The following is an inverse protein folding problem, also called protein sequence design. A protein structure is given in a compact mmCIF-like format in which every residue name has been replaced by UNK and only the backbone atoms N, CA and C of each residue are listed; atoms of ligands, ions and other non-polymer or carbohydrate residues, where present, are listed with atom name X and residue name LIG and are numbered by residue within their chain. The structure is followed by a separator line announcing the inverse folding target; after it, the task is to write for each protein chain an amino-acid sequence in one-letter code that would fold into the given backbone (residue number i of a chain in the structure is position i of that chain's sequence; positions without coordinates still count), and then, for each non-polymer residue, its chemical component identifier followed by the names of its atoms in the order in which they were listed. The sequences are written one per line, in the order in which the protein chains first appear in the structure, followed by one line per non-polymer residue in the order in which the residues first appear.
data_IF_948295140098
#
_entry.id   IF_948295140098
#
_cell.length_a   1.000
_cell.length_b   1.000
_cell.length_c   1.000
_cell.angle_alpha   90.00
_cell.angle_beta   90.00
_cell.angle_gamma   90.00
#
_symmetry.space_group_name_H-M   'P 1'
#
loop_
_entity.id
_entity.type
_entity.pdbx_description
1 polymer ?
#
# COMPACT_ATOMS: atom_id res chain seq x y z
N UNK A 1 1.45 27.49 -1.88
CA UNK A 1 1.34 26.17 -1.42
C UNK A 1 2.14 25.64 -2.46
N UNK A 2 3.24 25.22 -2.17
CA UNK A 2 4.17 24.12 -3.48
C UNK A 2 2.73 22.85 -3.17
N UNK A 3 2.62 22.66 -4.59
CA UNK A 3 1.93 20.57 -4.15
C UNK A 3 3.49 20.04 -4.16
N UNK A 4 3.83 19.20 -3.17
CA UNK A 4 4.88 18.31 -3.10
C UNK A 4 4.69 17.37 -4.27
N UNK A 5 5.32 17.51 -5.29
CA UNK A 5 5.06 16.24 -6.53
C UNK A 5 5.76 15.11 -5.69
N UNK A 6 4.80 14.29 -5.58
CA UNK A 6 5.72 12.32 -5.54
C UNK A 6 6.70 12.02 -6.24
N UNK A 7 7.80 11.20 -5.98
CA UNK A 7 8.59 10.96 -6.83
C UNK A 7 7.83 9.98 -7.76
N UNK A 8 6.81 9.55 -7.56
CA UNK A 8 6.04 8.19 -8.11
C UNK A 8 4.51 9.00 -8.83
N UNK A 9 4.57 10.68 -9.16
CA UNK A 9 3.92 10.73 -9.45
C UNK A 9 3.08 10.95 -11.07
N UNK A 10 4.31 10.49 -11.87
CA UNK A 10 4.28 10.33 -13.13
C UNK A 10 4.49 8.63 -13.45
N UNK A 11 4.32 7.98 -12.22
CA UNK A 11 3.60 6.84 -12.56
C UNK A 11 2.16 6.64 -12.67
N UNK A 12 1.70 7.41 -12.23
CA UNK A 12 -0.23 7.13 -12.11
C UNK A 12 -0.89 6.74 -13.16
N UNK A 13 -1.42 5.91 -13.40
CA UNK A 13 -2.41 5.83 -14.94
C UNK A 13 -3.59 5.62 -14.28
N UNK A 14 -4.56 5.79 -15.56
CA UNK A 14 -6.13 4.98 -15.36
C UNK A 14 -5.99 3.60 -15.50
N UNK A 15 -6.82 3.25 -14.53
CA UNK A 15 -6.92 1.80 -14.26
C UNK A 15 -8.61 1.26 -14.69
N UNK A 16 -9.47 0.76 -15.43
CA UNK A 16 -10.73 0.55 -15.46
C UNK A 16 -11.75 1.42 -14.88
N UNK A 17 -11.76 1.83 -13.47
CA UNK A 17 -12.93 2.62 -13.00
C UNK A 17 -12.03 4.00 -11.80
N UNK A 18 -10.73 3.73 -11.67
CA UNK A 18 -9.93 3.91 -10.77
C UNK A 18 -8.68 4.69 -11.61
N UNK A 19 -7.36 5.04 -10.51
CA UNK A 19 -6.28 5.14 -10.79
C UNK A 19 -5.62 4.12 -10.26
N UNK A 20 -4.10 3.47 -11.03
CA UNK A 20 -2.91 2.96 -10.29
C UNK A 20 -1.79 3.51 -10.38
N UNK A 21 -1.21 2.88 -9.18
CA UNK A 21 0.64 3.80 -8.77
C UNK A 21 1.34 2.61 -10.05
N UNK A 22 1.83 2.96 -11.32
CA UNK A 22 2.68 1.34 -11.70
C UNK A 22 3.95 1.39 -11.64
N UNK A 23 4.36 0.85 -9.91
CA UNK A 23 5.16 1.14 -9.33
C UNK A 23 6.03 -0.67 -8.97
N UNK A 24 7.00 -0.78 -8.26
CA UNK A 24 7.57 -2.26 -8.23
C UNK A 24 7.49 -2.15 -6.82
N UNK A 25 8.31 -3.29 -6.10
CA UNK A 25 7.76 -3.82 -4.88
C UNK A 25 8.71 -2.61 -4.09
N UNK A 26 9.95 -2.88 -4.69
CA UNK A 26 11.20 -1.82 -4.46
C UNK A 26 10.67 -0.46 -4.03
N UNK A 27 9.83 0.16 -5.11
CA UNK A 27 9.25 1.83 -5.29
C UNK A 27 8.31 2.20 -4.45
N UNK A 28 7.75 0.82 -4.21
CA UNK A 28 6.00 1.28 -3.31
C UNK A 28 6.61 1.15 -2.02
N UNK A 29 8.17 0.57 -1.56
CA UNK A 29 8.48 0.82 -0.24
C UNK A 29 9.14 1.93 0.24
N UNK A 30 9.72 2.83 -1.01
CA UNK A 30 10.32 3.95 -0.81
C UNK A 30 9.31 4.96 -1.13
N UNK A 31 8.28 4.99 -1.72
CA UNK A 31 7.06 5.90 -1.63
C UNK A 31 6.51 5.89 -0.28
N UNK A 32 6.03 4.36 0.56
CA UNK A 32 5.65 4.48 1.79
C UNK A 32 6.97 5.30 3.14
N UNK A 33 7.84 5.47 2.73
CA UNK A 33 8.92 5.83 3.68
C UNK A 33 8.75 7.66 3.32
N UNK A 34 8.67 8.15 1.98
CA UNK A 34 8.80 9.33 2.15
C UNK A 34 7.20 10.07 2.60
N UNK A 35 5.83 8.93 2.43
CA UNK A 35 4.89 9.39 2.82
C UNK A 35 5.04 9.34 4.75
N UNK A 36 5.36 8.09 4.93
CA UNK A 36 5.89 8.40 6.34
C UNK A 36 6.81 9.49 7.13
N UNK A 37 7.48 9.79 6.50
CA UNK A 37 8.24 11.36 7.39
C UNK A 37 7.77 12.60 6.93
N UNK A 38 6.62 12.65 6.15
CA UNK A 38 5.93 13.38 5.68
C UNK A 38 4.71 13.73 7.03
N UNK A 39 4.53 12.67 7.69
CA UNK A 39 3.88 12.65 8.95
C UNK A 39 2.46 13.47 8.79
N UNK A 40 1.74 13.91 7.52
CA UNK A 40 0.70 14.90 7.04
C UNK A 40 -0.71 14.04 7.25
N UNK A 41 -0.84 12.26 7.27
CA UNK A 41 -1.55 11.69 7.52
C UNK A 41 -1.95 10.81 5.76
N UNK A 42 -1.52 10.61 5.43
CA UNK A 42 -1.15 10.01 4.08
C UNK A 42 -1.58 8.59 4.26
N UNK A 43 -2.04 8.21 3.44
CA UNK A 43 -2.66 6.42 3.32
C UNK A 43 -2.46 6.05 1.85
N UNK A 44 -2.42 4.81 2.00
CA UNK A 44 -2.22 3.53 0.79
C UNK A 44 -3.34 3.00 0.86
N UNK A 45 -3.69 2.38 -0.33
CA UNK A 45 -4.28 1.55 -0.66
C UNK A 45 -3.91 0.68 -2.01
N UNK A 46 -4.14 -0.59 -1.31
CA UNK A 46 -3.90 -1.88 -2.37
C UNK A 46 -5.84 -3.21 -2.73
N UNK A 47 -6.01 -2.24 -3.89
CA UNK A 47 -7.41 -2.52 -4.72
C UNK A 47 -6.59 -4.57 -5.02
N UNK A 48 -7.83 -5.09 -4.99
CA UNK A 48 -7.86 -5.99 -5.66
C UNK A 48 -9.18 -6.22 -6.55
N UNK A 49 -9.74 -7.26 -7.26
CA UNK A 49 -10.61 -7.66 -7.84
C UNK A 49 -11.91 -7.21 -7.46
N UNK A 50 -12.12 -7.30 -6.07
CA UNK A 50 -13.89 -7.42 -5.46
C UNK A 50 -13.64 -5.75 -5.11
N UNK A 51 -12.07 -5.07 -4.65
CA UNK A 51 -12.65 -3.13 -4.78
C UNK A 51 -13.00 -2.59 -6.13
N UNK A 52 -12.35 -3.23 -7.05
CA UNK A 52 -12.44 -2.65 -8.71
C UNK A 52 -14.29 -2.85 -8.69
N UNK A 53 -14.96 -4.01 -8.39
CA UNK A 53 -16.11 -4.06 -8.23
C UNK A 53 -16.99 -3.33 -7.89
N UNK A 54 -16.66 -2.66 -6.36
CA UNK A 54 -17.21 -2.42 -5.10
C UNK A 54 -17.22 -0.71 -5.56
N UNK A 55 -16.22 -0.22 -6.21
CA UNK A 55 -15.63 1.62 -6.82
C UNK A 55 -17.03 1.95 -7.61
N UNK A 56 -17.49 0.39 -9.07
CA UNK A 56 -19.06 0.57 -9.23
C UNK A 56 -19.79 1.28 -8.59
N UNK A 57 -19.95 0.74 -7.38
CA UNK A 57 -21.83 0.74 -6.67
C UNK A 57 -21.18 1.33 -6.00
N UNK A 58 -20.05 1.67 -5.06
CA UNK A 58 -20.33 2.55 -3.63
C UNK A 58 -19.98 3.76 -3.79
N UNK A 59 -20.00 5.06 -3.72
CA UNK A 59 -19.73 6.10 -4.18
C UNK A 59 -18.83 6.67 -3.10
N UNK A 60 -18.81 6.55 -2.04
CA UNK A 60 -17.97 6.60 -1.14
C UNK A 60 -16.61 6.04 -1.08
N UNK A 61 -16.72 4.81 -1.27
CA UNK A 61 -15.60 4.26 -1.56
C UNK A 61 -15.04 4.37 -2.28
N UNK A 62 -15.13 4.74 -3.40
CA UNK A 62 -15.24 5.35 -4.49
C UNK A 62 -14.22 7.40 -4.18
N UNK A 63 -14.50 7.86 -3.52
CA UNK A 63 -13.93 8.96 -2.78
C UNK A 63 -12.76 8.64 -2.11
N UNK A 64 -12.65 7.67 -1.16
CA UNK A 64 -11.85 7.39 -0.02
C UNK A 64 -10.58 6.86 -1.61
N UNK A 65 -10.73 5.62 -2.69
CA UNK A 65 -9.53 5.89 -3.62
C UNK A 65 -9.07 7.20 -4.22
N UNK A 66 -10.17 7.96 -4.40
CA UNK A 66 -9.72 9.45 -5.61
C UNK A 66 -8.47 10.07 -4.64
N UNK A 67 -8.69 9.77 -3.15
CA UNK A 67 -7.98 10.67 -2.37
C UNK A 67 -7.03 10.13 -2.04
N UNK A 68 -6.51 8.83 -2.35
CA UNK A 68 -5.24 8.18 -1.56
C UNK A 68 -3.99 8.56 -2.24
N UNK A 69 -3.13 8.33 -1.25
CA UNK A 69 -1.47 9.11 -1.96
C UNK A 69 -0.97 7.99 -2.89
N UNK A 70 -1.23 6.68 -2.63
CA UNK A 70 -0.71 5.51 -3.42
C UNK A 70 -1.72 4.11 -3.74
N UNK A 71 -1.77 3.73 -4.66
CA UNK A 71 -2.66 2.94 -4.33
C UNK A 71 -2.11 2.04 -5.77
N UNK A 72 -1.92 0.63 -4.97
CA UNK A 72 -1.32 -0.33 -5.36
C UNK A 72 -1.94 -1.57 -6.06
N UNK A 73 -1.31 -2.31 -7.05
CA UNK A 73 -2.17 -3.42 -7.20
C UNK A 73 -2.17 -4.96 -6.60
N UNK A 74 -3.16 -5.82 -6.05
CA UNK A 74 -2.99 -6.84 -5.39
C UNK A 74 -3.94 -7.81 -6.46
N UNK A 75 -2.96 -8.64 -6.13
CA UNK A 75 -3.78 -10.41 -6.88
C UNK A 75 -3.73 -9.92 -8.51
N UNK A 76 -3.34 -11.58 -8.94
CA UNK A 76 -2.91 -11.87 -10.95
C UNK A 76 -4.21 -11.70 -11.33
N UNK A 77 -5.65 -11.31 -11.12
CA UNK A 77 -6.57 -11.06 -11.60
C UNK A 77 -6.09 -9.12 -12.42
N UNK A 78 -5.98 -8.73 -11.59
CA UNK A 78 -5.61 -7.44 -11.82
C UNK A 78 -4.82 -7.06 -13.17
N UNK A 79 -3.75 -8.17 -13.04
CA UNK A 79 -2.67 -8.18 -13.95
C UNK A 79 -3.13 -8.64 -15.47
N UNK A 80 -4.03 -9.70 -15.16
CA UNK A 80 -4.39 -10.46 -16.74
C UNK A 80 -5.50 -9.46 -17.35
N UNK A 81 -6.18 -8.88 -16.42
CA UNK A 81 -6.76 -7.52 -17.23
C UNK A 81 -5.80 -6.59 -17.61
N UNK A 82 -4.97 -5.94 -16.94
CA UNK A 82 -4.31 -5.00 -17.70
C UNK A 82 -3.78 -5.36 -18.56
N UNK A 83 -3.11 -6.85 -18.71
CA UNK A 83 -2.61 -7.14 -20.15
C UNK A 83 -3.73 -7.36 -21.18
N UNK A 84 -4.41 -7.58 -20.91
CA UNK A 84 -5.64 -7.76 -22.26
C UNK A 84 -6.19 -6.05 -22.64
N UNK A 85 -6.00 -5.35 -21.19
CA UNK A 85 -5.84 -3.93 -21.88
C UNK A 85 -5.19 -3.27 -22.17
N UNK A 86 -3.88 -4.09 -22.68
CA UNK A 86 -2.75 -3.35 -23.27
C UNK A 86 -1.84 -2.06 -22.32
N UNK A 87 -2.15 -2.48 -20.87
CA UNK A 87 -1.72 -1.39 -20.37
C UNK A 87 -1.22 -2.14 -19.04
N UNK A 88 0.43 -2.49 -19.32
CA UNK A 88 1.30 -3.27 -18.68
C UNK A 88 1.14 -2.60 -17.25
N UNK A 89 1.05 -3.52 -15.87
CA UNK A 89 1.29 -3.59 -14.60
C UNK A 89 2.69 -3.98 -14.50
N UNK A 90 3.69 -3.65 -14.24
CA UNK A 90 5.19 -3.63 -13.90
C UNK A 90 5.24 -4.73 -13.22
N UNK A 91 4.44 -4.40 -11.55
CA UNK A 91 4.54 -5.57 -10.98
C UNK A 91 3.35 -5.98 -10.03
N UNK A 92 2.80 -6.84 -9.28
CA UNK A 92 2.27 -6.99 -8.61
C UNK A 92 2.53 -6.60 -7.18
N UNK A 93 2.09 -5.72 -6.74
CA UNK A 93 2.59 -5.51 -4.86
C UNK A 93 0.98 -5.25 -4.44
N UNK A 94 0.88 -6.88 -3.82
CA UNK A 94 -0.13 -7.13 -2.74
C UNK A 94 0.43 -6.68 -1.52
N UNK A 95 -0.83 -6.16 -0.74
CA UNK A 95 -0.47 -5.59 0.80
C UNK A 95 0.11 -6.81 1.81
N UNK A 96 -0.26 -8.04 1.20
CA UNK A 96 0.44 -8.97 2.28
C UNK A 96 1.90 -9.24 2.07
N UNK A 97 2.63 -9.32 0.73
CA UNK A 97 3.67 -8.68 0.44
C UNK A 97 4.88 -7.84 0.48
N UNK A 98 4.16 -6.40 0.50
CA UNK A 98 4.24 -5.43 1.03
C UNK A 98 4.70 -4.93 2.89
N UNK A 99 3.79 -5.56 3.27
CA UNK A 99 3.44 -5.39 5.03
C UNK A 99 4.88 -5.83 5.26
N UNK A 100 5.48 -6.92 5.70
CA UNK A 100 6.70 -7.35 5.94
C UNK A 100 8.29 -6.11 5.25
N UNK A 101 8.15 -6.67 4.08
CA UNK A 101 9.02 -5.15 3.56
C UNK A 101 8.77 -3.31 4.11
N UNK A 102 7.48 -3.09 4.65
CA UNK A 102 7.50 -2.21 5.23
C UNK A 102 7.71 -1.83 7.10
N UNK A 103 7.96 -3.57 7.74
CA UNK A 103 8.03 -3.00 8.64
C UNK A 103 10.09 -3.74 8.79
N UNK A 104 10.72 -4.26 8.04
CA UNK A 104 11.91 -4.02 7.57
C UNK A 104 12.65 -2.71 7.14
N UNK A 105 11.86 -1.92 6.40
CA UNK A 105 12.37 -0.68 6.20
C UNK A 105 11.45 0.44 7.83
N UNK A 106 10.83 0.40 8.17
CA UNK A 106 10.61 1.08 9.38
C UNK A 106 11.52 0.46 10.49
N UNK A 107 11.96 -0.62 10.96
CA UNK A 107 13.23 -0.97 11.19
C UNK A 107 14.69 -0.50 11.23
N UNK A 108 14.62 0.11 9.84
CA UNK A 108 16.08 0.95 9.26
C UNK A 108 16.28 2.46 9.41
N UNK A 109 14.84 3.14 9.54
CA UNK A 109 14.75 4.34 9.57
C UNK A 109 14.11 4.51 10.96
N UNK A 110 14.17 3.61 11.84
CA UNK A 110 13.76 4.29 13.05
C UNK A 110 12.37 4.69 13.41
N UNK A 111 11.47 4.30 12.62
CA UNK A 111 9.95 4.40 12.60
C UNK A 111 9.74 3.66 13.44
N UNK A 112 8.25 3.85 13.96
CA UNK A 112 7.47 2.72 14.91
C UNK A 112 6.15 2.03 14.09
N UNK A 113 5.57 1.54 14.18
CA UNK A 113 4.43 0.56 13.46
C UNK A 113 3.38 0.30 14.93
N UNK A 114 1.96 0.81 14.35
CA UNK A 114 0.94 0.21 15.20
C UNK A 114 -0.11 -0.89 14.26
N UNK A 115 -0.20 -1.79 14.98
CA UNK A 115 -0.87 -3.46 13.61
C UNK A 115 -2.22 -3.08 14.52
N UNK A 116 -3.55 -2.55 13.29
CA UNK A 116 -4.76 -2.89 13.47
C UNK A 116 -5.12 -3.74 12.74
N UNK A 117 -6.21 -4.52 13.34
CA UNK A 117 -7.15 -5.25 12.52
C UNK A 117 -7.03 -7.02 12.75
N UNK A 118 -7.39 -7.60 11.67
CA UNK A 118 -7.22 -9.15 11.99
C UNK A 118 -8.36 -9.83 13.41
N UNK A 119 -8.15 -11.49 13.24
CA UNK A 119 -8.81 -11.59 14.41
C UNK A 119 -7.75 -11.26 15.83
N UNK A 120 -8.83 -11.11 17.00
CA UNK A 120 -8.33 -11.30 18.57
C UNK A 120 -6.63 -11.99 18.40
N UNK A 121 -5.41 -10.98 18.97
CA UNK A 121 -4.12 -12.27 19.18
C UNK A 121 -3.67 -12.25 17.87
N UNK A 122 -4.10 -11.87 16.72
CA UNK A 122 -3.11 -12.05 15.30
C UNK A 122 -2.12 -11.25 15.02
N UNK A 123 -2.36 -9.87 15.36
CA UNK A 123 -1.88 -8.96 15.52
C UNK A 123 -0.67 -8.57 16.39
N UNK A 124 -0.64 -8.80 17.36
CA UNK A 124 0.15 -9.20 18.70
C UNK A 124 0.97 -10.36 18.11
N UNK A 125 0.55 -11.44 18.10
CA UNK A 125 1.21 -12.63 17.04
C UNK A 125 2.22 -12.27 16.12
N UNK A 126 1.75 -11.64 14.96
CA UNK A 126 2.33 -10.93 13.92
C UNK A 126 3.72 -9.64 14.90
N UNK A 127 3.51 -9.16 15.24
CA UNK A 127 4.23 -8.46 16.19
C UNK A 127 5.65 -9.21 16.72
N UNK A 128 5.19 -10.30 17.51
CA UNK A 128 6.18 -10.82 17.61
C UNK A 128 7.24 -11.34 16.57
N UNK A 129 6.95 -12.13 16.04
CA UNK A 129 7.45 -12.76 14.73
C UNK A 129 8.59 -11.39 13.97
N UNK A 130 7.79 -10.62 13.55
CA UNK A 130 8.05 -9.57 12.69
C UNK A 130 9.41 -8.92 13.77
N UNK A 131 9.11 -8.64 14.91
CA UNK A 131 10.38 -7.93 16.00
C UNK A 131 11.37 -8.64 15.96
N UNK A 132 11.48 -10.57 15.88
CA UNK A 132 12.42 -11.35 16.05
C UNK A 132 13.20 -11.12 14.61
N UNK A 133 12.21 -10.77 13.76
CA UNK A 133 12.91 -10.80 12.14
C UNK A 133 13.69 -9.84 11.67
N UNK A 134 13.37 -8.76 12.55
CA UNK A 134 13.86 -7.16 12.16
C UNK A 134 13.83 -6.75 13.66
N UNK A 135 15.22 -6.77 14.39
CA UNK A 135 15.63 -6.28 15.43
C UNK A 135 15.11 -5.23 15.94
N UNK A 136 15.32 -4.04 15.03
CA UNK A 136 14.81 -2.48 15.28
C UNK A 136 13.92 -1.96 15.05
N UNK A 137 13.00 -3.17 14.92
CA UNK A 137 11.17 -2.60 14.74
C UNK A 137 10.57 -2.35 16.03
N UNK A 138 10.31 -1.16 15.79
CA UNK A 138 9.46 -0.53 17.00
C UNK A 138 7.69 -0.93 17.08
N UNK A 139 6.82 -1.77 17.31
CA UNK A 139 5.73 -2.34 17.39
C UNK A 139 5.09 -1.31 18.26
N UNK A 140 4.62 -0.09 18.36
CA UNK A 140 4.00 0.93 19.29
C UNK A 140 2.88 0.28 19.68
N UNK A 141 1.98 -0.81 19.33
CA UNK A 141 0.74 -1.02 20.17
C UNK A 141 0.00 -1.93 18.55
N UNK A 142 -1.06 -3.48 19.40
CA UNK A 142 -1.75 -3.73 18.21
C UNK A 142 -3.02 -3.82 18.77
N UNK A 143 -4.17 -3.76 17.63
CA UNK A 143 -4.89 -4.20 17.97
C UNK A 143 -6.02 -4.86 17.21
#
# INVERSE_FOLDING_TARGET
MQQIRWSWADKRMPFLNTEIDNVTMSEAVECVKELAHLGDGSYVVTPNADHIVKLEKDHEFAKVYAHADLILTDGKPLLWIAKWLHTPIVEKVSGSDLFPRICEMAAEEDLSVFFLGAKPGVAAKAAKILQKRYPGLHVCGTF
#
